data_IF_240286553881
#
_entry.id   IF_240286553881
#
_cell.length_a   1.000
_cell.length_b   1.000
_cell.length_c   1.000
_cell.angle_alpha   90.00
_cell.angle_beta   90.00
_cell.angle_gamma   90.00
#
_symmetry.space_group_name_H-M   'P 1'
#
loop_
_entity.id
_entity.type
_entity.pdbx_description
1 polymer ?
#
# COMPACT_ATOMS: atom_id res chain seq x y z
N UNK A 1 26.43 47.17 13.27
CA UNK A 1 26.68 45.84 12.90
C UNK A 1 25.45 44.97 13.07
N UNK A 2 24.51 44.73 12.69
CA UNK A 2 23.81 43.61 12.71
C UNK A 2 23.34 42.35 12.17
N UNK A 3 24.37 41.11 12.36
CA UNK A 3 24.65 40.04 11.61
C UNK A 3 23.27 39.56 11.24
N UNK A 4 23.03 39.33 9.71
CA UNK A 4 21.90 38.88 9.44
C UNK A 4 22.32 37.50 9.20
N UNK A 5 21.65 36.91 10.79
CA UNK A 5 21.76 34.99 10.45
C UNK A 5 20.52 34.67 9.03
N UNK A 6 20.77 34.33 8.23
CA UNK A 6 20.27 33.65 6.97
C UNK A 6 20.29 32.21 7.47
N UNK A 7 19.02 31.84 7.78
CA UNK A 7 18.11 30.77 7.92
C UNK A 7 18.15 29.84 6.64
N UNK A 8 18.57 28.74 6.86
CA UNK A 8 18.82 27.66 5.45
C UNK A 8 17.28 27.27 5.35
N UNK A 9 16.46 27.83 4.51
CA UNK A 9 15.74 27.11 3.86
C UNK A 9 15.94 26.04 3.75
N UNK A 10 15.07 24.84 4.50
CA UNK A 10 14.65 23.39 4.40
C UNK A 10 13.72 22.95 3.37
N UNK A 11 14.23 22.81 1.97
CA UNK A 11 13.73 22.05 1.00
C UNK A 11 13.64 20.87 0.83
N UNK A 12 14.21 19.61 1.95
CA UNK A 12 14.22 18.80 1.89
C UNK A 12 12.93 18.16 2.43
N UNK A 13 11.89 18.33 2.95
CA UNK A 13 10.48 17.56 3.07
C UNK A 13 10.01 16.92 2.10
N UNK A 14 9.66 17.99 1.21
CA UNK A 14 8.95 17.52 0.41
C UNK A 14 9.45 16.28 -0.98
N UNK A 15 10.58 16.59 -1.09
CA UNK A 15 11.15 14.94 -1.80
C UNK A 15 11.03 13.54 -1.27
N UNK A 16 10.90 13.53 0.12
CA UNK A 16 11.05 12.59 1.49
C UNK A 16 9.59 11.92 1.20
N UNK A 17 8.68 13.07 1.07
CA UNK A 17 7.16 12.37 1.13
C UNK A 17 6.70 12.22 -0.39
N UNK A 18 7.16 13.12 -1.52
CA UNK A 18 6.74 12.10 -2.71
C UNK A 18 7.51 10.92 -2.89
N UNK A 19 7.99 10.51 -2.73
CA UNK A 19 9.30 9.12 -2.52
C UNK A 19 8.14 8.28 -1.87
N UNK A 20 7.70 8.86 -0.44
CA UNK A 20 7.35 7.39 0.00
C UNK A 20 5.22 7.50 -0.37
N UNK A 21 5.01 8.19 -1.56
CA UNK A 21 3.61 8.48 -2.00
C UNK A 21 4.21 7.81 -3.67
N UNK A 22 5.03 7.14 -4.13
CA UNK A 22 5.63 6.22 -4.73
C UNK A 22 5.56 4.69 -4.83
N UNK A 23 6.64 5.07 -3.28
CA UNK A 23 6.73 3.25 -2.59
C UNK A 23 5.43 2.66 -2.08
N UNK A 24 4.55 3.98 -1.81
CA UNK A 24 2.84 3.28 -1.20
C UNK A 24 2.14 2.71 -2.50
N UNK A 25 2.03 3.42 -3.63
CA UNK A 25 1.48 3.33 -4.43
C UNK A 25 2.14 2.02 -5.49
N UNK A 26 3.52 1.25 -4.80
CA UNK A 26 4.24 0.59 -5.90
C UNK A 26 3.86 -1.39 -4.79
N UNK A 27 3.67 -0.72 -3.40
CA UNK A 27 3.25 -1.71 -2.38
C UNK A 27 1.82 -1.97 -2.55
N UNK A 28 0.60 -1.05 -3.07
CA UNK A 28 -0.18 -1.09 -3.32
C UNK A 28 -0.41 -2.54 -5.08
N UNK A 29 0.26 -1.99 -5.45
CA UNK A 29 0.14 -2.48 -7.19
C UNK A 29 0.36 -4.37 -6.75
N UNK A 30 1.39 -4.41 -5.54
CA UNK A 30 2.18 -5.78 -5.40
C UNK A 30 1.18 -6.45 -4.38
N UNK A 31 0.45 -5.62 -3.73
CA UNK A 31 -0.69 -6.86 -2.55
C UNK A 31 -1.59 -6.91 -3.60
N UNK A 32 -2.01 -6.08 -4.87
CA UNK A 32 -3.07 -6.05 -5.63
C UNK A 32 -2.41 -7.96 -6.62
N UNK A 33 -1.60 -7.56 -6.80
CA UNK A 33 -0.77 -8.54 -7.65
C UNK A 33 -0.67 -9.90 -6.74
N UNK A 34 -0.30 -9.85 -5.72
CA UNK A 34 -0.07 -11.02 -4.84
C UNK A 34 -1.37 -11.91 -4.62
N UNK A 35 -2.29 -11.05 -4.09
CA UNK A 35 -3.88 -10.97 -4.08
C UNK A 35 -4.65 -11.72 -5.57
N UNK A 36 -4.51 -11.42 -6.82
CA UNK A 36 -4.84 -12.06 -7.98
C UNK A 36 -4.16 -13.40 -8.08
N UNK A 37 -2.75 -13.24 -7.77
CA UNK A 37 -2.25 -14.50 -8.35
C UNK A 37 -2.36 -15.91 -7.14
N UNK A 38 -2.94 -15.63 -5.83
CA UNK A 38 -4.06 -16.56 -5.14
C UNK A 38 -5.03 -17.07 -5.41
N UNK A 39 -5.72 -15.79 -5.74
CA UNK A 39 -7.21 -16.37 -6.27
C UNK A 39 -7.41 -17.04 -7.93
N UNK A 40 -5.89 -16.96 -8.45
CA UNK A 40 -5.69 -17.94 -9.29
C UNK A 40 -5.41 -19.37 -9.28
N UNK A 41 -4.85 -19.33 -8.12
CA UNK A 41 -3.94 -20.46 -7.30
C UNK A 41 -5.34 -21.52 -6.43
N UNK A 42 -5.68 -20.63 -6.03
CA UNK A 42 -7.54 -20.96 -5.31
C UNK A 42 -8.12 -21.79 -6.83
N UNK A 43 -8.75 -20.90 -7.68
CA UNK A 43 -8.85 -21.58 -8.53
C UNK A 43 -8.44 -22.88 -9.58
N UNK A 44 -7.17 -22.87 -9.89
CA UNK A 44 -6.66 -24.31 -10.05
C UNK A 44 -7.10 -25.30 -8.82
N UNK A 45 -6.86 -24.69 -7.44
CA UNK A 45 -7.47 -25.91 -6.85
C UNK A 45 -8.37 -26.94 -6.82
N UNK A 46 -9.26 -25.61 -6.96
CA UNK A 46 -11.00 -26.27 -7.36
C UNK A 46 -10.69 -27.04 -8.51
N UNK A 47 -10.35 -26.51 -9.77
CA UNK A 47 -10.29 -27.71 -10.52
C UNK A 47 -9.62 -28.98 -10.58
N UNK A 48 -8.34 -28.67 -9.56
CA UNK A 48 -7.72 -30.13 -9.12
C UNK A 48 -8.30 -31.14 -8.59
N UNK A 49 -8.99 -30.38 -7.63
CA UNK A 49 -9.51 -31.83 -6.56
C UNK A 49 -10.76 -32.24 -7.03
N UNK A 50 -11.70 -31.23 -8.45
CA UNK A 50 -12.63 -31.77 -9.42
C UNK A 50 -11.85 -33.22 -10.01
N UNK A 51 -11.25 -32.89 -10.71
CA UNK A 51 -10.12 -33.95 -11.42
C UNK A 51 -10.07 -35.28 -10.49
N UNK A 52 -9.68 -34.54 -9.67
CA UNK A 52 -9.12 -35.68 -8.68
C UNK A 52 -10.13 -37.01 -8.12
N UNK A 53 -11.48 -36.51 -8.30
CA UNK A 53 -12.70 -37.14 -7.97
C UNK A 53 -13.36 -37.81 -8.95
N UNK A 54 -13.10 -37.31 -10.12
CA UNK A 54 -13.59 -37.67 -11.28
C UNK A 54 -12.39 -39.33 -11.38
N UNK A 55 -11.40 -39.25 -11.26
CA UNK A 55 -10.69 -40.09 -11.62
C UNK A 55 -10.70 -41.34 -10.42
N UNK A 56 -11.08 -40.62 -9.31
CA UNK A 56 -11.67 -41.82 -8.12
C UNK A 56 -13.05 -42.27 -8.59
N UNK A 57 -14.01 -42.11 -8.90
CA UNK A 57 -15.13 -42.59 -9.79
C UNK A 57 -15.29 -43.24 -10.98
N UNK A 58 -14.05 -42.63 -11.91
CA UNK A 58 -13.95 -43.64 -12.69
C UNK A 58 -13.02 -45.07 -12.86
N UNK A 59 -11.85 -44.86 -11.75
CA UNK A 59 -10.80 -46.29 -11.39
C UNK A 59 -12.16 -47.13 -10.24
N UNK A 60 -13.03 -46.62 -9.60
CA UNK A 60 -14.20 -47.35 -8.99
C UNK A 60 -15.33 -48.01 -10.17
N UNK A 61 -15.59 -47.56 -11.40
CA UNK A 61 -16.11 -47.79 -11.91
C UNK A 61 -15.62 -48.90 -12.81
N UNK A 62 -14.32 -49.01 -13.47
CA UNK A 62 -13.50 -49.67 -14.14
C UNK A 62 -13.18 -51.05 -12.45
N UNK A 63 -12.86 -51.14 -11.51
CA UNK A 63 -12.68 -52.12 -10.64
C UNK A 63 -13.84 -52.69 -11.18
N UNK A 64 -15.89 -52.42 -11.09
CA UNK A 64 -16.57 -53.13 -11.02
C UNK A 64 -16.82 -53.69 -12.17
N UNK A 65 -15.96 -53.37 -13.36
CA UNK A 65 -16.40 -53.89 -14.59
C UNK A 65 -15.27 -55.12 -14.98
N UNK A 66 -14.49 -55.51 -13.78
CA UNK A 66 -13.28 -56.00 -14.23
C UNK A 66 -12.39 -55.60 -14.99
N UNK A 67 -12.03 -53.86 -15.18
CA UNK A 67 -10.93 -53.44 -15.92
C UNK A 67 -9.93 -52.71 -15.01
N UNK A 68 -9.12 -53.88 -14.00
CA UNK A 68 -8.01 -53.50 -12.47
C UNK A 68 -6.99 -52.79 -13.06
N UNK A 69 -6.44 -53.17 -14.57
CA UNK A 69 -5.16 -52.08 -14.83
C UNK A 69 -5.58 -51.16 -15.49
N UNK A 70 -6.42 -50.83 -15.92
CA UNK A 70 -7.40 -49.27 -16.13
C UNK A 70 -7.74 -48.62 -14.76
N UNK A 71 -8.43 -49.54 -13.69
CA UNK A 71 -8.18 -48.88 -12.48
C UNK A 71 -6.75 -48.34 -12.01
N UNK A 72 -6.01 -48.93 -11.58
CA UNK A 72 -4.47 -48.48 -11.33
C UNK A 72 -3.71 -47.77 -12.23
N UNK A 73 -3.84 -47.17 -13.59
CA UNK A 73 -3.51 -45.75 -14.31
C UNK A 73 -4.37 -44.91 -13.55
N UNK A 74 -5.69 -45.16 -14.09
CA UNK A 74 -6.57 -43.51 -13.05
C UNK A 74 -5.96 -43.61 -11.64
N UNK A 75 -5.73 -44.53 -10.46
CA UNK A 75 -5.42 -43.74 -9.84
C UNK A 75 -4.08 -43.25 -9.76
N UNK A 76 -3.04 -44.00 -10.37
CA UNK A 76 -1.74 -43.21 -10.98
C UNK A 76 -1.90 -41.80 -11.04
N UNK A 77 -2.60 -41.69 -12.11
CA UNK A 77 -2.84 -40.56 -12.38
C UNK A 77 -3.46 -39.71 -11.30
N UNK A 78 -4.53 -40.41 -10.62
CA UNK A 78 -4.85 -39.15 -9.66
C UNK A 78 -3.89 -39.04 -8.34
N UNK A 79 -2.93 -39.56 -8.41
CA UNK A 79 -1.85 -39.13 -7.69
C UNK A 79 -0.70 -37.72 -7.89
N UNK A 80 -0.71 -37.69 -9.12
CA UNK A 80 0.09 -36.89 -10.13
C UNK A 80 -1.03 -35.99 -9.24
N UNK A 81 -2.09 -36.06 -9.74
CA UNK A 81 -3.16 -34.59 -9.80
C UNK A 81 -3.15 -33.88 -7.82
N UNK A 82 -3.39 -35.04 -7.16
CA UNK A 82 -3.00 -34.73 -5.59
C UNK A 82 -1.67 -33.99 -5.06
N UNK A 83 -0.78 -34.08 -6.07
CA UNK A 83 0.75 -33.99 -6.06
C UNK A 83 0.82 -32.52 -6.29
N UNK A 84 0.04 -32.19 -6.92
CA UNK A 84 -0.31 -30.82 -8.32
C UNK A 84 -1.28 -29.71 -6.76
N UNK A 85 -2.46 -30.61 -6.44
CA UNK A 85 -3.26 -30.18 -5.46
C UNK A 85 -2.64 -29.44 -4.31
N UNK A 86 -1.61 -30.19 -3.48
CA UNK A 86 -0.63 -29.41 -2.65
C UNK A 86 0.23 -28.65 -2.84
N UNK A 87 0.32 -28.97 -3.95
CA UNK A 87 1.27 -27.45 -4.57
C UNK A 87 0.76 -26.12 -4.54
N UNK A 88 -0.29 -26.29 -5.31
CA UNK A 88 -1.63 -25.28 -4.92
C UNK A 88 -1.57 -24.38 -3.80
N UNK A 89 -2.13 -25.37 -2.81
CA UNK A 89 -1.96 -25.28 -1.38
C UNK A 89 -0.67 -24.54 -0.69
N UNK A 90 0.12 -25.11 -0.85
CA UNK A 90 1.47 -24.60 -0.37
C UNK A 90 1.26 -22.87 -1.47
N UNK A 91 0.93 -22.71 -2.11
CA UNK A 91 1.40 -20.94 -2.98
C UNK A 91 0.16 -20.34 -2.59
N UNK A 92 -0.56 -21.08 -2.04
CA UNK A 92 -1.94 -19.66 -1.86
C UNK A 92 -1.77 -19.31 -0.54
N UNK A 93 -1.26 -20.49 0.65
CA UNK A 93 -0.54 -20.02 1.70
C UNK A 93 0.39 -18.92 1.83
N UNK A 94 1.65 -19.49 1.23
CA UNK A 94 2.61 -17.75 0.92
C UNK A 94 2.09 -17.01 0.44
N UNK A 95 1.13 -16.78 -0.68
CA UNK A 95 0.57 -15.93 -1.33
C UNK A 95 -0.46 -14.82 -0.38
N UNK A 96 -0.81 -15.63 0.46
CA UNK A 96 -1.93 -14.92 1.65
C UNK A 96 -1.17 -14.73 2.76
N UNK A 97 0.48 -15.19 3.34
CA UNK A 97 0.85 -14.55 4.13
C UNK A 97 1.80 -13.22 3.58
N UNK A 98 2.35 -13.70 1.77
CA UNK A 98 2.97 -12.27 1.55
C UNK A 98 1.96 -11.02 1.46
N UNK A 99 0.56 -11.37 1.17
CA UNK A 99 -0.37 -10.54 1.09
C UNK A 99 -0.27 -9.32 2.62
N UNK A 100 -0.51 -10.09 3.61
CA UNK A 100 -0.46 -9.50 4.66
C UNK A 100 1.06 -9.03 5.17
N UNK A 101 1.99 -9.46 4.77
CA UNK A 101 2.83 -8.95 4.99
C UNK A 101 3.07 -7.60 4.46
N UNK A 102 2.33 -7.05 2.94
CA UNK A 102 2.30 -6.00 2.38
C UNK A 102 1.41 -5.13 3.13
N UNK A 103 -0.08 -5.75 3.43
CA UNK A 103 -0.31 -4.75 4.27
C UNK A 103 0.24 -4.61 5.46
N UNK A 104 0.96 -4.94 6.12
CA UNK A 104 1.61 -4.10 7.40
C UNK A 104 2.67 -2.93 6.76
N UNK A 105 3.10 -3.67 5.95
CA UNK A 105 4.32 -2.51 5.41
C UNK A 105 3.67 -1.02 4.77
N UNK A 106 1.97 -1.47 4.01
CA UNK A 106 1.72 -0.28 3.48
C UNK A 106 0.87 0.59 4.60
N UNK A 107 0.74 -0.12 5.85
CA UNK A 107 0.04 0.44 7.03
C UNK A 107 1.05 1.21 7.74
N UNK A 108 2.17 1.05 7.72
CA UNK A 108 3.18 1.99 7.79
C UNK A 108 4.03 3.04 7.64
N UNK A 109 4.07 2.92 6.17
CA UNK A 109 4.05 3.77 5.21
C UNK A 109 3.12 4.78 5.31
N UNK A 110 1.98 4.29 5.30
CA UNK A 110 0.85 5.65 5.35
C UNK A 110 0.81 6.49 6.65
N UNK A 111 1.41 5.61 7.94
CA UNK A 111 1.37 6.52 9.35
C UNK A 111 2.54 7.26 8.60
N UNK A 112 3.83 6.90 8.48
CA UNK A 112 4.88 7.60 8.09
C UNK A 112 4.49 9.02 6.84
N UNK A 113 3.77 8.49 6.28
CA UNK A 113 3.02 9.69 5.18
C UNK A 113 2.01 10.59 5.86
N UNK A 114 1.47 10.24 6.66
CA UNK A 114 0.61 10.84 7.48
C UNK A 114 1.33 11.84 8.41
N UNK A 115 2.28 11.38 8.86
CA UNK A 115 3.36 11.83 9.99
C UNK A 115 3.93 13.20 9.36
N UNK A 116 4.92 13.19 8.38
CA UNK A 116 4.96 13.85 7.18
C UNK A 116 4.33 15.09 6.93
N UNK A 117 3.19 15.05 6.29
CA UNK A 117 2.32 15.33 6.13
C UNK A 117 1.85 16.74 7.24
N UNK A 118 1.63 16.09 8.62
CA UNK A 118 0.87 16.59 9.84
C UNK A 118 2.56 17.98 9.93
N UNK A 119 3.59 17.23 9.83
CA UNK A 119 5.03 18.06 10.31
C UNK A 119 4.99 19.33 9.64
N UNK A 120 5.09 19.07 7.89
CA UNK A 120 4.95 19.86 6.43
C UNK A 120 3.69 21.20 7.66
N UNK A 121 2.38 20.69 7.46
CA UNK A 121 1.28 21.82 7.54
C UNK A 121 1.93 22.33 9.65
N UNK A 122 2.77 22.22 10.04
CA UNK A 122 3.28 22.99 11.19
C UNK A 122 4.07 23.87 11.20
N UNK A 123 5.15 23.46 10.27
CA UNK A 123 6.34 24.17 9.85
C UNK A 123 5.63 25.19 9.03
N UNK A 124 4.60 24.96 8.51
CA UNK A 124 3.82 26.75 7.39
C UNK A 124 3.68 27.23 8.64
N UNK A 125 2.89 26.82 9.71
CA UNK A 125 2.38 27.64 10.46
C UNK A 125 3.12 28.36 11.44
N UNK A 126 4.21 27.95 11.13
CA UNK A 126 5.47 29.36 12.77
C UNK A 126 6.05 30.04 11.36
N UNK A 127 5.60 29.82 10.10
CA UNK A 127 6.38 31.16 9.33
C UNK A 127 5.13 31.98 8.96
N UNK A 128 3.84 31.50 9.33
CA UNK A 128 2.71 32.51 9.27
C UNK A 128 2.33 33.73 10.75
N UNK A 129 3.25 33.77 11.35
CA UNK A 129 3.35 34.51 12.60
C UNK A 129 3.57 35.81 12.64
N UNK A 130 3.76 35.66 11.30
CA UNK A 130 4.82 37.24 11.28
C UNK A 130 2.97 38.08 11.83
N UNK A 131 3.34 39.07 12.91
CA UNK A 131 1.65 39.78 13.44
C UNK A 131 1.61 40.77 12.68
N UNK A 132 0.00 40.63 12.00
CA UNK A 132 -0.27 41.38 11.08
C UNK A 132 -0.88 42.63 12.01
N UNK A 133 -0.60 43.41 11.83
CA UNK A 133 -0.62 44.56 12.87
C UNK A 133 -1.90 45.17 11.57
N UNK A 134 -3.25 45.15 11.98
CA UNK A 134 -4.32 45.99 11.80
C UNK A 134 -4.03 47.42 12.44
N UNK A 135 -3.59 48.19 11.61
CA UNK A 135 -3.96 49.11 11.91
C UNK A 135 -5.09 50.08 11.23
N UNK A 136 -5.93 50.70 12.68
CA UNK A 136 -7.21 51.02 12.33
C UNK A 136 -7.30 52.31 11.48
N UNK A 137 -7.64 52.55 10.00
CA UNK A 137 -7.39 53.91 9.71
C UNK A 137 -7.58 55.09 10.29
N UNK A 138 -8.29 55.44 11.55
CA UNK A 138 -8.19 56.42 12.03
C UNK A 138 -6.44 57.05 13.02
N UNK A 139 -5.55 55.83 13.26
CA UNK A 139 -4.43 56.11 13.95
C UNK A 139 -3.57 56.81 12.53
N UNK A 140 -3.64 55.99 10.87
CA UNK A 140 -2.69 56.57 10.11
C UNK A 140 -3.24 57.85 10.00
N UNK A 141 -4.11 58.58 10.19
CA UNK A 141 -4.73 59.78 9.74
C UNK A 141 -4.15 60.47 10.75
N UNK A 142 -4.15 60.24 12.25
CA UNK A 142 -3.54 60.89 13.48
C UNK A 142 -1.90 60.77 13.14
N UNK A 143 -1.51 59.91 12.59
CA UNK A 143 -0.06 60.15 12.67
C UNK A 143 0.63 60.67 11.22
N UNK A 144 -0.46 61.34 10.16
CA UNK A 144 -0.35 61.72 8.75
C UNK A 144 -0.56 63.11 9.18
N UNK A 145 -1.25 63.58 10.21
CA UNK A 145 -1.73 64.93 10.78
C UNK A 145 -0.41 65.29 11.61
N UNK A 146 -0.25 64.66 12.45
CA UNK A 146 0.91 64.85 13.52
C UNK A 146 2.15 65.08 12.63
N UNK A 147 2.76 64.64 11.56
CA UNK A 147 3.75 64.25 10.70
C UNK A 147 3.87 65.77 9.87
N UNK A 148 2.33 66.26 9.49
CA UNK A 148 2.46 67.36 8.51
C UNK A 148 2.27 68.57 9.53
N UNK A 149 1.81 68.88 10.69
CA UNK A 149 1.88 69.55 11.79
C UNK A 149 3.44 69.68 11.76
N UNK A 150 4.23 69.28 11.55
CA UNK A 150 5.61 69.36 11.73
C UNK A 150 6.48 70.33 10.92
N UNK A 151 5.93 70.79 9.68
CA UNK A 151 6.60 71.27 8.92
C UNK A 151 5.76 72.99 8.58
N UNK A 152 5.49 73.22 9.74
CA UNK A 152 4.64 74.58 9.68
C UNK A 152 5.07 75.32 10.96
#
# INVERSE_FOLDING_TARGET
MITLWRRPMCLASNVDTEQLRVQLVQLHSEAESARGKANNARLRLLRLSETAENLKRQAAINVQTGKEDDARELLFQKKRVIEALEKSKKRIELLDELSSKLNEAISLKERQLIGNVTLDLEVVRDDAFSPVRIVSPTQMLQKIWRRAKNWL
#
